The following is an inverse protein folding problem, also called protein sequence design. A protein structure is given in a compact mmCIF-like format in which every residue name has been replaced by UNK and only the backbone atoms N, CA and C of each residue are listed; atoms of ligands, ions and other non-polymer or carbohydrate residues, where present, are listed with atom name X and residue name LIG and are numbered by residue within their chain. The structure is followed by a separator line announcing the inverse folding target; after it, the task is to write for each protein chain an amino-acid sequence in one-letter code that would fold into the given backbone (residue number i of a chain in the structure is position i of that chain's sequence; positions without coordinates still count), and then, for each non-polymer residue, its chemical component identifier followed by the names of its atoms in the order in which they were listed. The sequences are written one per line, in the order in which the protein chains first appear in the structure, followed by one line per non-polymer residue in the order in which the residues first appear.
data_IF_418288428177
#
_entry.id   IF_418288428177
#
_cell.length_a   1.000
_cell.length_b   1.000
_cell.length_c   1.000
_cell.angle_alpha   90.00
_cell.angle_beta   90.00
_cell.angle_gamma   90.00
#
_symmetry.space_group_name_H-M   'P 1'
#
loop_
_entity.id
_entity.type
_entity.pdbx_description
1 polymer ?
#
# COMPACT_ATOMS: atom_id res chain seq x y z
N UNK A 1 -12.55 7.23 -10.15
CA UNK A 1 -13.37 6.38 -10.86
C UNK A 1 -14.35 5.78 -10.51
N UNK A 2 -15.81 5.63 -11.24
CA UNK A 2 -16.94 5.27 -10.82
C UNK A 2 -16.40 3.72 -10.35
N UNK A 3 -17.02 3.17 -8.34
CA UNK A 3 -17.04 1.91 -8.38
C UNK A 3 -17.73 1.14 -9.70
N UNK A 4 -16.94 0.08 -10.08
CA UNK A 4 -17.64 -0.91 -11.14
C UNK A 4 -18.44 -1.66 -10.65
N UNK A 5 -19.72 -1.87 -11.16
CA UNK A 5 -20.57 -2.41 -10.71
C UNK A 5 -20.45 -4.33 -11.02
N UNK A 6 -19.26 -4.62 -11.44
CA UNK A 6 -18.82 -5.98 -11.82
C UNK A 6 -18.69 -6.80 -10.42
N UNK A 7 -19.14 -7.85 -10.31
CA UNK A 7 -18.62 -8.80 -9.33
C UNK A 7 -17.13 -9.02 -9.70
N UNK A 8 -16.21 -8.81 -8.88
CA UNK A 8 -15.24 -9.30 -8.71
C UNK A 8 -14.39 -10.48 -8.37
N UNK A 9 -13.80 -11.17 -8.67
CA UNK A 9 -13.29 -12.51 -7.98
C UNK A 9 -11.64 -12.49 -7.48
N UNK A 10 -11.58 -13.04 -5.97
CA UNK A 10 -10.44 -12.92 -5.27
C UNK A 10 -9.19 -13.30 -6.09
N UNK A 11 -8.21 -12.51 -5.90
CA UNK A 11 -6.77 -12.74 -6.28
C UNK A 11 -5.78 -13.93 -5.74
N UNK A 12 -6.35 -14.17 -4.57
CA UNK A 12 -5.67 -15.10 -3.51
C UNK A 12 -6.65 -16.32 -3.69
N UNK A 13 -7.94 -16.41 -3.54
CA UNK A 13 -8.37 -18.35 -3.24
C UNK A 13 -9.27 -18.38 -4.93
N UNK A 14 -9.72 -16.80 -6.00
CA UNK A 14 -10.72 -17.32 -7.38
C UNK A 14 -12.22 -17.07 -6.24
N UNK A 15 -12.52 -17.20 -4.92
CA UNK A 15 -13.82 -17.08 -4.55
C UNK A 15 -14.44 -15.53 -5.50
N UNK A 16 -15.92 -15.80 -5.82
CA UNK A 16 -16.60 -14.58 -5.86
C UNK A 16 -16.22 -13.50 -4.54
N UNK A 17 -15.83 -12.04 -5.00
CA UNK A 17 -15.90 -11.29 -3.78
C UNK A 17 -17.21 -10.50 -3.66
N UNK A 18 -17.90 -10.31 -2.04
CA UNK A 18 -18.84 -9.63 -2.12
C UNK A 18 -18.60 -7.60 -1.82
N UNK A 19 -19.55 -7.09 -2.54
CA UNK A 19 -19.16 -5.60 -2.39
C UNK A 19 -20.35 -5.12 -1.01
N UNK A 20 -19.30 -4.53 0.47
CA UNK A 20 -19.76 -4.35 0.98
C UNK A 20 -19.98 -2.39 1.04
N UNK A 21 -21.12 -1.93 1.54
CA UNK A 21 -21.32 -0.22 1.27
C UNK A 21 -20.53 -0.62 2.53
N UNK A 22 -19.86 1.40 2.94
CA UNK A 22 -19.29 1.76 4.02
C UNK A 22 -19.67 2.79 4.28
N UNK A 23 -20.73 2.70 4.76
CA UNK A 23 -21.85 4.51 5.26
C UNK A 23 -20.70 5.34 5.35
N UNK A 24 -19.78 5.42 6.39
CA UNK A 24 -19.57 6.35 6.91
C UNK A 24 -18.20 7.27 5.77
N UNK A 25 -17.51 6.33 4.93
CA UNK A 25 -16.57 6.51 3.55
C UNK A 25 -17.55 7.20 2.49
N UNK A 26 -19.18 6.59 2.43
CA UNK A 26 -19.85 6.43 1.35
C UNK A 26 -19.15 5.86 -0.22
N UNK A 27 -18.67 4.77 0.23
CA UNK A 27 -18.01 3.61 -0.54
C UNK A 27 -18.22 2.51 -0.77
N UNK A 28 -17.72 1.56 -1.86
CA UNK A 28 -18.26 -0.15 -1.56
C UNK A 28 -16.98 -0.70 -1.53
N UNK A 29 -16.73 -1.53 -0.62
CA UNK A 29 -15.00 -2.36 -0.85
C UNK A 29 -15.66 -4.00 -1.06
N UNK A 30 -14.90 -4.77 -2.19
CA UNK A 30 -14.82 -5.82 -2.63
C UNK A 30 -14.25 -6.99 -1.09
N UNK A 31 -14.94 -7.94 -0.79
CA UNK A 31 -15.04 -8.43 -0.12
C UNK A 31 -14.74 -10.45 0.08
N UNK A 32 -13.94 -10.53 0.53
CA UNK A 32 -13.67 -12.21 0.03
C UNK A 32 -14.28 -12.68 1.19
N UNK A 33 -15.57 -12.71 1.55
CA UNK A 33 -16.51 -13.06 2.39
C UNK A 33 -17.20 -14.82 2.58
N UNK A 34 -16.72 -15.37 1.66
CA UNK A 34 -17.34 -16.95 1.82
C UNK A 34 -15.62 -17.70 1.29
N UNK A 35 -13.99 -17.18 1.35
CA UNK A 35 -13.60 -17.56 0.16
C UNK A 35 -12.13 -17.35 1.85
N UNK A 36 -11.42 -16.53 1.28
CA UNK A 36 -10.53 -16.09 2.62
C UNK A 36 -10.06 -15.04 3.31
N UNK A 37 -11.64 -13.94 3.13
CA UNK A 37 -11.33 -13.23 4.16
C UNK A 37 -10.63 -11.86 3.41
N UNK A 38 -9.90 -12.06 2.26
CA UNK A 38 -9.60 -11.14 1.76
C UNK A 38 -10.22 -9.63 1.00
N UNK A 39 -9.42 -8.26 0.82
CA UNK A 39 -10.49 -7.42 0.56
C UNK A 39 -9.36 -6.54 -0.15
N UNK A 40 -10.20 -5.86 -1.00
CA UNK A 40 -9.69 -5.60 -2.44
C UNK A 40 -10.28 -4.16 -2.08
N UNK A 41 -9.26 -2.66 -2.29
CA UNK A 41 -9.73 -2.12 -2.08
C UNK A 41 -9.65 -1.18 -3.79
N UNK A 42 -10.50 -0.33 -4.60
CA UNK A 42 -9.95 0.34 -5.25
C UNK A 42 -8.73 1.20 -5.31
N UNK A 43 -8.69 1.87 -6.47
CA UNK A 43 -7.49 3.39 -6.15
C UNK A 43 -8.05 4.61 -5.26
N UNK A 44 -7.13 4.51 -4.35
CA UNK A 44 -7.30 5.53 -3.23
C UNK A 44 -8.05 5.25 -2.37
N UNK A 45 -9.20 4.17 -2.51
CA UNK A 45 -10.09 3.75 -1.32
C UNK A 45 -9.32 3.39 0.03
N UNK A 46 -8.13 2.69 0.01
CA UNK A 46 -7.66 2.43 0.73
C UNK A 46 -7.10 3.12 2.17
N UNK A 47 -7.10 4.72 1.19
CA UNK A 47 -6.07 5.65 2.15
C UNK A 47 -7.67 6.08 3.00
N UNK A 48 -8.95 5.64 3.02
CA UNK A 48 -10.20 5.87 3.60
C UNK A 48 -10.35 5.13 4.71
N UNK A 49 -9.23 3.97 5.04
CA UNK A 49 -9.63 2.96 5.88
C UNK A 49 -8.20 2.77 6.89
N UNK A 50 -6.88 3.19 6.16
CA UNK A 50 -6.17 2.85 7.05
C UNK A 50 -5.30 3.45 8.30
N UNK A 51 -6.00 4.10 8.84
CA UNK A 51 -5.94 4.64 10.27
C UNK A 51 -6.70 4.90 10.91
N UNK A 52 -6.57 4.72 12.25
CA UNK A 52 -7.58 4.21 13.73
C UNK A 52 -8.52 5.05 13.95
N UNK A 53 -8.68 6.32 13.53
CA UNK A 53 -10.07 7.30 13.37
C UNK A 53 -11.17 6.51 12.49
N UNK A 54 -10.48 5.82 11.78
CA UNK A 54 -11.53 5.77 10.70
C UNK A 54 -12.45 4.67 11.21
N UNK A 55 -13.89 4.74 10.50
CA UNK A 55 -14.38 3.38 10.70
C UNK A 55 -14.55 2.46 9.89
N UNK A 56 -14.00 1.20 10.24
CA UNK A 56 -14.22 -0.01 9.41
C UNK A 56 -15.41 -0.97 9.85
N UNK A 57 -16.13 -0.73 10.80
CA UNK A 57 -17.27 -1.88 11.74
C UNK A 57 -17.75 -2.74 10.78
N UNK A 58 -18.35 -2.11 9.05
CA UNK A 58 -19.02 -2.55 8.64
C UNK A 58 -17.70 -4.06 7.61
N UNK A 59 -16.76 -3.20 7.68
CA UNK A 59 -15.56 -4.59 7.02
C UNK A 59 -15.31 -5.38 7.89
N UNK A 60 -15.22 -5.30 9.57
CA UNK A 60 -15.23 -5.78 10.44
C UNK A 60 -16.24 -7.20 10.38
N UNK A 61 -17.29 -6.86 10.66
CA UNK A 61 -18.94 -7.29 10.61
C UNK A 61 -18.47 -8.57 9.54
N UNK A 62 -18.60 -7.72 8.27
CA UNK A 62 -18.34 -8.56 6.67
C UNK A 62 -17.90 -9.60 6.92
N UNK A 63 -16.49 -9.83 7.89
CA UNK A 63 -15.38 -10.87 8.19
C UNK A 63 -15.08 -11.62 9.81
N UNK A 64 -16.24 -11.08 10.67
CA UNK A 64 -16.40 -11.75 11.54
C UNK A 64 -17.13 -13.22 11.78
N UNK A 65 -16.53 -13.83 12.37
CA UNK A 65 -17.25 -15.14 12.42
C UNK A 65 -17.25 -16.31 11.42
N UNK A 66 -16.05 -16.08 10.61
CA UNK A 66 -16.09 -16.92 9.14
C UNK A 66 -14.80 -17.59 9.52
N UNK A 67 -14.68 -19.07 8.94
CA UNK A 67 -13.49 -19.87 9.19
C UNK A 67 -13.48 -19.30 7.73
N UNK A 68 -12.37 -18.79 7.76
CA UNK A 68 -11.27 -18.71 6.48
C UNK A 68 -10.18 -19.73 6.16
N UNK A 69 -10.48 -19.73 5.02
CA UNK A 69 -8.95 -20.99 4.40
C UNK A 69 -8.00 -19.87 4.12
N UNK A 70 -6.85 -20.85 4.67
CA UNK A 70 -5.51 -19.98 4.55
C UNK A 70 -5.20 -20.23 2.42
N UNK A 71 -4.42 -19.09 2.78
CA UNK A 71 -3.74 -18.78 1.12
C UNK A 71 -2.47 -18.93 1.04
N UNK A 72 -1.64 -19.32 0.12
CA UNK A 72 -0.42 -19.20 -0.01
C UNK A 72 -0.01 -17.64 -0.95
N UNK A 73 0.43 -17.19 0.04
CA UNK A 73 1.04 -15.67 0.14
C UNK A 73 2.29 -15.52 -1.21
N UNK A 74 2.46 -16.79 -1.42
CA UNK A 74 4.26 -16.57 -2.45
C UNK A 74 3.68 -16.97 -3.56
N UNK A 75 2.23 -17.03 -4.25
CA UNK A 75 2.01 -17.73 -5.38
C UNK A 75 1.53 -15.72 -6.13
N UNK A 76 1.48 -15.64 -7.46
CA UNK A 76 1.78 -14.19 -7.90
C UNK A 76 0.43 -13.96 -8.20
N UNK A 77 -0.29 -12.76 -7.29
CA UNK A 77 -1.79 -12.28 -7.81
C UNK A 77 -1.78 -11.54 -8.99
N UNK A 78 -3.17 -11.74 -9.40
CA UNK A 78 -3.14 -10.49 -10.57
C UNK A 78 -4.76 -9.47 -10.06
N UNK A 79 -4.45 -8.25 -10.13
CA UNK A 79 -5.52 -7.70 -9.92
C UNK A 79 -7.07 -7.71 -10.60
N UNK A 80 -7.77 -8.20 -9.96
CA UNK A 80 -9.42 -8.58 -10.15
C UNK A 80 -9.52 -6.68 -10.79
N UNK A 81 -9.61 -6.11 -10.84
CA UNK A 81 -10.01 -5.11 -11.87
C UNK A 81 -9.58 -4.84 -13.18
N UNK A 82 -8.17 -5.21 -13.34
CA UNK A 82 -7.61 -4.85 -14.40
C UNK A 82 -7.01 -5.90 -15.37
N UNK A 83 -6.71 -6.97 -14.38
CA UNK A 83 -5.91 -7.56 -14.66
C UNK A 83 -4.48 -8.01 -14.80
N UNK A 84 -3.63 -7.29 -14.29
CA UNK A 84 -2.34 -6.68 -14.66
C UNK A 84 -2.05 -7.09 -13.13
N UNK A 85 -0.56 -7.96 -12.98
CA UNK A 85 0.17 -8.23 -12.05
C UNK A 85 0.21 -7.63 -11.16
N UNK A 86 -0.05 -7.72 -9.99
CA UNK A 86 0.25 -7.12 -8.57
C UNK A 86 1.54 -7.44 -8.18
N UNK A 87 2.35 -6.38 -7.57
CA UNK A 87 3.60 -6.47 -6.86
C UNK A 87 3.06 -6.36 -5.26
N UNK A 88 3.83 -7.11 -4.52
CA UNK A 88 3.83 -6.89 -2.90
C UNK A 88 4.52 -5.43 -2.60
N UNK A 89 4.23 -5.03 -1.88
CA UNK A 89 4.77 -3.61 -1.07
C UNK A 89 4.33 -3.40 -0.05
N UNK A 90 5.43 -2.81 0.86
CA UNK A 90 5.53 -2.32 2.22
C UNK A 90 4.18 -1.55 2.47
N UNK A 91 3.11 -1.88 3.42
CA UNK A 91 2.31 -0.72 4.28
C UNK A 91 3.00 0.36 4.55
N UNK A 92 4.11 0.32 4.78
CA UNK A 92 4.79 1.26 6.14
C UNK A 92 6.39 1.23 6.03
N UNK A 93 6.77 2.65 6.40
CA UNK A 93 8.14 2.29 7.05
C UNK A 93 8.86 1.15 7.74
N UNK A 94 8.42 1.00 8.34
CA UNK A 94 8.24 -0.11 9.22
C UNK A 94 8.82 -1.34 8.65
N UNK A 95 7.94 -1.91 7.37
CA UNK A 95 8.55 -2.96 6.46
C UNK A 95 7.83 -4.25 7.05
N UNK A 96 7.08 -3.94 8.33
CA UNK A 96 6.62 -5.63 9.18
C UNK A 96 5.32 -5.89 8.22
N UNK A 97 4.55 -5.21 7.39
CA UNK A 97 3.67 -5.92 6.89
C UNK A 97 3.54 -5.34 5.30
N UNK A 98 3.12 -6.74 4.66
CA UNK A 98 3.07 -6.49 2.73
C UNK A 98 1.57 -6.44 2.51
N UNK A 99 1.61 -5.68 1.49
CA UNK A 99 0.22 -5.87 0.81
C UNK A 99 0.58 -6.04 -0.69
N UNK A 100 -0.77 -6.50 -1.49
CA UNK A 100 -0.17 -6.64 -3.19
C UNK A 100 -1.25 -5.24 -3.72
N UNK A 101 -0.25 -4.48 -4.39
CA UNK A 101 -0.80 -3.79 -5.28
C UNK A 101 -0.29 -3.24 -6.65
N UNK A 102 -1.39 -3.29 -7.44
CA UNK A 102 -1.81 -2.66 -8.66
C UNK A 102 -1.21 -1.36 -9.02
N UNK A 103 0.12 -1.62 -9.91
CA UNK A 103 0.56 -0.08 -10.40
C UNK A 103 0.00 0.20 -11.64
N UNK A 104 -1.33 -0.70 -12.42
CA UNK A 104 -1.27 -0.10 -13.70
C UNK A 104 -2.68 0.62 -13.16
N UNK A 105 -3.75 0.24 -11.83
CA UNK A 105 -4.93 0.99 -11.91
C UNK A 105 -5.08 1.80 -10.42
N UNK A 106 -3.60 1.52 -9.59
CA UNK A 106 -3.83 1.35 -7.83
C UNK A 106 -4.59 0.88 -7.12
N UNK A 107 -5.24 -0.43 -7.35
CA UNK A 107 -5.99 -1.24 -6.60
C UNK A 107 -4.72 -2.12 -5.72
N UNK A 108 -5.62 -1.79 -4.05
CA UNK A 108 -4.59 -3.06 -3.15
C UNK A 108 -5.64 -3.78 -2.55
N UNK A 109 -4.62 -4.94 -2.37
CA UNK A 109 -5.82 -6.34 -2.00
C UNK A 109 -4.71 -6.54 -0.62
N UNK A 110 -5.16 -6.75 -0.04
CA UNK A 110 -5.08 -6.96 1.67
C UNK A 110 -5.71 -8.90 1.88
N UNK A 111 -4.54 -9.35 2.62
CA UNK A 111 -5.24 -10.46 3.02
C UNK A 111 -5.99 -10.24 4.71
N UNK A 112 -6.41 -11.63 5.18
CA UNK A 112 -7.17 -11.24 6.09
C UNK A 112 -6.33 -10.79 7.30
N UNK A 113 -6.90 -10.24 7.76
CA UNK A 113 -6.42 -9.90 9.10
C UNK A 113 -5.53 -8.27 8.82
N UNK A 114 -4.75 -8.43 7.62
CA UNK A 114 -4.01 -7.02 7.22
C UNK A 114 -4.35 -5.48 7.30
N UNK A 115 -5.67 -5.61 7.12
CA UNK A 115 -6.00 -4.10 7.41
C UNK A 115 -6.08 -3.90 8.74
N UNK A 116 -6.43 -4.32 9.67
CA UNK A 116 -6.61 -4.81 11.37
C UNK A 116 -4.85 -4.35 11.58
N UNK A 117 -4.06 -5.54 11.71
CA UNK A 117 -2.28 -5.57 11.58
C UNK A 117 -1.55 -3.49 11.09
N UNK A 118 -2.01 -3.04 9.88
CA UNK A 118 -1.95 -1.75 9.57
C UNK A 118 -2.11 -0.97 10.39
N UNK A 119 -3.44 -0.97 10.73
CA UNK A 119 -3.70 0.00 11.30
C UNK A 119 -3.26 -0.23 12.76
N UNK A 120 -3.11 -1.21 13.70
CA UNK A 120 -2.41 -0.87 14.59
C UNK A 120 -0.65 -1.41 14.81
N UNK A 121 -0.15 -0.74 13.70
CA UNK A 121 1.34 -0.88 13.33
C UNK A 121 1.74 0.20 14.22
N UNK A 122 0.96 1.73 14.10
CA UNK A 122 1.23 2.47 14.94
C UNK A 122 0.40 2.80 16.01
N UNK A 123 0.78 3.46 17.12
CA UNK A 123 -0.08 3.93 18.41
C UNK A 123 -0.85 4.90 17.69
N UNK A 124 -0.34 5.64 17.14
CA UNK A 124 -0.70 7.24 16.91
C UNK A 124 -0.65 7.72 15.51
N UNK A 125 -0.73 8.92 14.36
CA UNK A 125 -0.52 9.40 13.61
C UNK A 125 0.55 9.95 13.45
N UNK A 126 1.20 10.71 15.07
CA UNK A 126 2.26 11.11 15.09
C UNK A 126 3.42 10.51 15.44
N UNK A 127 3.25 8.97 15.88
CA UNK A 127 4.23 7.98 15.32
C UNK A 127 4.29 7.89 14.10
N UNK A 128 3.96 7.68 13.78
CA UNK A 128 3.77 7.38 12.11
C UNK A 128 4.50 8.24 11.23
N UNK A 129 3.78 9.68 11.45
CA UNK A 129 4.69 10.78 10.81
C UNK A 129 5.92 10.68 11.54
N UNK A 130 6.45 10.72 12.28
CA UNK A 130 7.79 10.78 12.84
C UNK A 130 8.88 9.84 12.42
N UNK A 131 8.81 8.60 12.31
CA UNK A 131 9.08 7.39 11.63
C UNK A 131 9.16 7.61 9.74
N UNK A 132 8.17 8.08 9.63
CA UNK A 132 7.99 8.30 8.00
C UNK A 132 9.11 9.71 7.89
N UNK A 133 9.24 10.63 8.57
CA UNK A 133 10.36 11.96 8.56
C UNK A 133 11.75 11.27 8.71
N UNK A 134 11.91 10.55 10.08
CA UNK A 134 13.06 9.65 10.23
C UNK A 134 13.89 8.79 8.41
N UNK A 135 12.96 8.33 8.02
CA UNK A 135 13.44 7.37 7.39
C UNK A 135 13.54 8.47 5.97
N UNK A 136 12.74 9.22 5.45
CA UNK A 136 12.81 10.41 4.61
C UNK A 136 14.62 11.02 4.68
N UNK A 137 14.29 12.02 5.70
CA UNK A 137 15.61 12.13 6.46
C UNK A 137 16.70 11.54 6.42
N UNK A 138 16.85 10.15 6.68
CA UNK A 138 17.87 8.82 6.53
C UNK A 138 18.01 9.08 5.10
N UNK A 139 17.10 8.79 4.19
CA UNK A 139 17.62 8.37 2.81
C UNK A 139 18.07 9.56 2.07
N UNK A 140 17.49 10.76 2.28
CA UNK A 140 17.95 12.05 1.70
C UNK A 140 18.93 12.62 2.29
N UNK A 141 19.29 12.85 2.93
CA UNK A 141 20.49 13.40 4.11
C UNK A 141 21.61 12.38 3.86
N UNK A 142 21.44 10.98 3.30
CA UNK A 142 22.78 10.40 2.87
C UNK A 142 23.15 10.43 1.44
N UNK A 143 21.97 10.93 0.03
CA UNK A 143 22.15 11.08 -0.89
C UNK A 143 22.88 12.82 -1.02
N UNK A 144 22.20 13.35 -0.27
CA UNK A 144 23.04 15.35 -0.27
C UNK A 144 24.44 15.03 0.63
N UNK A 145 24.82 14.11 1.29
CA UNK A 145 25.97 13.98 1.34
C UNK A 145 27.58 13.13 0.35
N UNK A 146 26.31 12.58 -0.18
CA UNK A 146 27.29 11.76 -1.28
C UNK A 146 27.85 12.83 -2.13
N UNK A 147 26.17 13.56 -2.62
CA UNK A 147 26.27 14.32 -3.61
C UNK A 147 27.59 15.57 -3.26
N UNK A 148 27.42 16.12 -2.08
CA UNK A 148 28.55 17.14 -1.68
C UNK A 148 29.74 16.68 -1.80
N UNK A 149 29.78 15.29 -1.30
CA UNK A 149 31.56 14.77 -1.36
C UNK A 149 32.06 14.54 -2.71
N UNK A 150 30.94 14.08 -3.52
CA UNK A 150 31.16 14.07 -4.92
C UNK A 150 32.01 15.50 -5.96
N UNK A 151 31.33 16.43 -5.59
CA UNK A 151 31.08 17.79 -5.86
C UNK A 151 32.64 18.39 -4.96
N UNK A 152 32.89 18.05 -3.64
CA UNK A 152 34.31 18.68 -3.69
C UNK A 152 35.32 17.49 -4.10
N UNK A 153 35.63 16.53 -4.51
CA UNK A 153 36.62 15.75 -5.47
C UNK A 153 36.60 16.06 -6.64
N UNK A 154 35.63 16.75 -7.17
CA UNK A 154 36.49 17.69 -8.62
C UNK A 154 37.17 18.61 -8.48
N UNK A 155 38.14 18.05 -9.00
CA UNK A 155 39.77 18.48 -9.22
C UNK A 155 39.69 20.30 -9.38
N UNK A 156 40.41 21.08 -9.15
CA UNK A 156 40.43 22.73 -9.17
C UNK A 156 40.79 23.06 -10.88
N UNK A 157 41.15 22.13 -11.87
CA UNK A 157 41.43 21.67 -13.28
C UNK A 157 39.98 21.66 -13.45
N UNK A 158 39.66 20.64 -13.25
CA UNK A 158 38.08 20.65 -13.84
C UNK A 158 36.96 21.37 -13.31
N UNK A 159 37.07 22.53 -12.31
CA UNK A 159 35.83 23.04 -12.07
C UNK A 159 36.32 24.27 -12.83
N UNK A 160 37.57 24.68 -13.52
CA UNK A 160 38.00 25.74 -14.73
C UNK A 160 37.53 25.32 -16.11
N UNK A 161 37.74 24.05 -16.39
CA UNK A 161 37.36 23.46 -17.54
C UNK A 161 35.86 23.56 -17.84
N UNK A 162 34.95 23.21 -16.71
CA UNK A 162 33.12 23.50 -16.82
C UNK A 162 32.68 25.00 -16.84
N UNK A 163 33.75 25.48 -16.26
CA UNK A 163 33.46 27.21 -15.82
C UNK A 163 33.71 27.32 -17.27
N UNK A 164 35.10 27.24 -18.03
CA UNK A 164 34.97 27.74 -19.58
C UNK A 164 34.06 27.03 -20.61
N UNK A 165 33.54 25.95 -20.48
CA UNK A 165 32.87 25.34 -21.45
C UNK A 165 31.27 25.42 -21.42
N UNK A 166 31.05 26.37 -20.27
CA UNK A 166 30.02 26.80 -20.08
C UNK A 166 28.91 25.59 -19.32
N UNK A 167 29.44 24.32 -18.54
CA UNK A 167 28.92 23.84 -18.18
C UNK A 167 28.62 24.02 -16.03
#
# INVERSE_FOLDING_TARGET
MADSHQTLRCPACGTEMQKIFVPAQGVNVDICTKGCGGIFFDNREFQMFDEKHENIDDIIQAVENNDFKPVDESLPRYCPACGAKMAKNYSSVKKEIQVDECYACGGKFLDHGELTAIRNEYENDLERTNDVMKYVYNEIGVELIHAEEAKRRISPLQRLFNKLAGL
#
